data_IF_912352891606
#
_entry.id   IF_912352891606
#
_cell.length_a   1.000
_cell.length_b   1.000
_cell.length_c   1.000
_cell.angle_alpha   90.00
_cell.angle_beta   90.00
_cell.angle_gamma   90.00
#
_symmetry.space_group_name_H-M   'P 1'
#
loop_
_entity.id
_entity.type
_entity.pdbx_description
1 polymer ?
#
# COMPACT_ATOMS: atom_id res chain seq x y z
N UNK A 1 55.26 -30.36 40.32
CA UNK A 1 55.97 -31.04 39.85
C UNK A 1 55.90 -31.32 38.43
N UNK A 2 56.31 -30.54 37.08
CA UNK A 2 55.86 -31.08 35.90
C UNK A 2 56.74 -31.68 35.32
N UNK A 3 56.47 -32.11 34.14
CA UNK A 3 57.23 -32.67 33.41
C UNK A 3 56.90 -32.72 31.85
N UNK A 4 57.32 -31.81 31.02
CA UNK A 4 57.57 -31.15 29.90
C UNK A 4 58.18 -32.42 29.12
N UNK A 5 57.96 -31.95 27.53
CA UNK A 5 58.84 -32.87 26.82
C UNK A 5 58.90 -31.16 25.70
N UNK A 6 60.20 -31.16 25.66
CA UNK A 6 60.75 -29.84 25.24
C UNK A 6 61.15 -30.05 23.60
N UNK A 7 61.46 -29.01 22.99
CA UNK A 7 62.59 -29.13 21.70
C UNK A 7 61.60 -28.93 20.23
N UNK A 8 62.30 -27.96 19.71
CA UNK A 8 63.28 -26.89 19.34
C UNK A 8 63.16 -25.91 17.83
N UNK A 9 63.16 -24.73 18.00
CA UNK A 9 63.83 -24.00 17.42
C UNK A 9 64.14 -23.71 16.17
N UNK A 10 64.64 -22.69 15.92
CA UNK A 10 65.00 -22.26 14.48
C UNK A 10 64.18 -22.35 12.87
N UNK A 11 64.08 -21.36 12.41
CA UNK A 11 64.78 -19.90 11.99
C UNK A 11 64.79 -20.03 10.27
N UNK A 12 64.92 -18.37 9.88
CA UNK A 12 65.44 -18.14 8.72
C UNK A 12 63.94 -17.59 7.94
N UNK A 13 63.85 -16.35 7.93
CA UNK A 13 64.13 -15.31 6.46
C UNK A 13 64.18 -16.43 5.57
N UNK A 14 63.73 -16.27 4.43
CA UNK A 14 64.20 -15.82 2.78
C UNK A 14 63.31 -15.48 1.67
N UNK A 15 63.46 -14.44 1.18
CA UNK A 15 62.39 -13.93 -0.29
C UNK A 15 61.39 -14.96 -0.85
N UNK A 16 60.34 -14.29 -1.29
CA UNK A 16 59.32 -13.80 -2.42
C UNK A 16 59.42 -14.96 -3.24
N UNK A 17 58.15 -15.53 -3.44
CA UNK A 17 57.52 -15.90 -4.45
C UNK A 17 56.38 -15.46 -4.91
N UNK A 18 55.40 -15.83 -5.78
CA UNK A 18 54.53 -14.92 -6.45
C UNK A 18 53.18 -15.81 -6.26
N UNK A 19 52.08 -15.45 -6.34
CA UNK A 19 50.73 -15.61 -6.09
C UNK A 19 49.62 -16.39 -5.16
N UNK A 20 48.51 -16.04 -5.20
CA UNK A 20 47.19 -16.44 -4.99
C UNK A 20 46.90 -16.95 -4.30
N UNK A 21 45.68 -16.26 -3.32
CA UNK A 21 44.77 -17.27 -2.62
C UNK A 21 44.59 -16.93 -1.16
N UNK A 22 43.82 -16.26 -0.74
CA UNK A 22 42.67 -16.83 0.78
C UNK A 22 43.45 -16.82 2.33
N UNK A 23 43.02 -15.97 3.05
CA UNK A 23 42.97 -16.22 4.53
C UNK A 23 43.53 -15.73 5.48
N UNK A 24 42.58 -14.90 6.08
CA UNK A 24 42.27 -14.76 7.52
C UNK A 24 43.43 -14.58 8.98
N UNK A 25 42.71 -13.21 9.35
CA UNK A 25 42.59 -12.44 10.73
C UNK A 25 44.10 -11.83 11.08
N UNK A 26 44.28 -10.82 11.10
CA UNK A 26 45.07 -9.77 11.83
C UNK A 26 43.97 -8.88 12.75
N UNK A 27 43.91 -9.24 13.92
CA UNK A 27 43.37 -8.20 14.45
C UNK A 27 43.65 -6.85 14.70
N UNK A 28 43.66 -5.80 14.21
CA UNK A 28 43.93 -4.38 14.54
C UNK A 28 42.94 -3.28 15.04
N UNK A 29 43.19 -2.18 15.89
CA UNK A 29 42.29 -1.57 16.74
C UNK A 29 41.63 -0.74 15.90
N UNK A 30 40.29 -0.51 16.15
CA UNK A 30 38.86 -0.11 16.31
C UNK A 30 39.32 1.25 15.72
N UNK A 31 39.94 1.81 14.43
CA UNK A 31 39.18 2.94 13.81
C UNK A 31 38.14 3.47 13.81
N UNK A 32 37.49 4.54 14.25
CA UNK A 32 36.10 4.99 13.85
C UNK A 32 35.53 4.95 12.33
N UNK A 33 35.17 3.93 12.16
CA UNK A 33 34.07 3.59 10.70
C UNK A 33 33.10 4.78 10.51
N UNK A 34 33.22 5.41 9.26
CA UNK A 34 32.19 6.72 9.09
C UNK A 34 30.44 5.57 9.28
N UNK A 35 29.88 6.28 10.55
CA UNK A 35 28.16 5.97 10.70
C UNK A 35 27.85 6.08 8.96
N UNK A 36 27.20 4.82 8.29
CA UNK A 36 26.63 5.36 7.10
C UNK A 36 25.08 6.28 7.26
N UNK A 37 25.30 7.29 6.97
CA UNK A 37 24.24 8.30 6.80
C UNK A 37 23.37 7.58 6.48
N UNK A 38 22.20 7.40 7.37
CA UNK A 38 20.42 7.08 7.38
C UNK A 38 20.26 8.40 7.04
N UNK A 39 20.52 9.01 5.55
CA UNK A 39 19.87 9.47 4.75
C UNK A 39 18.39 9.16 4.83
N UNK A 40 17.56 8.83 5.41
CA UNK A 40 15.90 8.11 5.21
C UNK A 40 15.34 9.89 4.57
N UNK A 41 15.05 9.68 3.38
CA UNK A 41 14.55 10.37 2.15
C UNK A 41 13.52 10.53 3.16
N UNK A 42 12.66 11.80 3.17
CA UNK A 42 11.38 12.11 3.46
C UNK A 42 10.43 10.90 3.25
N UNK A 43 9.62 10.45 3.67
CA UNK A 43 8.61 9.60 3.49
C UNK A 43 8.13 10.34 2.19
N UNK A 44 7.58 9.76 1.06
CA UNK A 44 6.50 10.48 -0.06
C UNK A 44 5.27 10.35 0.93
N UNK A 45 4.57 11.24 0.56
CA UNK A 45 2.96 11.67 1.09
C UNK A 45 2.17 10.09 -0.04
N UNK A 46 2.42 9.69 0.90
CA UNK A 46 1.71 7.73 0.90
C UNK A 46 0.34 8.26 0.43
N UNK A 47 -0.45 8.20 -0.77
CA UNK A 47 -1.89 8.63 -0.60
C UNK A 47 -2.58 7.33 0.15
N UNK A 48 -3.81 7.67 0.26
CA UNK A 48 -4.69 6.58 1.59
C UNK A 48 -4.20 5.11 1.02
N UNK A 49 -3.84 3.83 1.89
CA UNK A 49 -3.31 2.44 1.61
C UNK A 49 -4.28 2.37 0.77
N UNK A 50 -3.53 1.90 -0.25
CA UNK A 50 -3.76 0.96 -1.66
C UNK A 50 -3.99 -0.39 -1.34
N UNK A 51 -4.88 -1.23 -1.48
CA UNK A 51 -4.61 -2.25 -1.66
C UNK A 51 -4.35 -2.90 -3.31
N UNK A 52 -2.89 -3.23 -3.57
CA UNK A 52 -2.22 -2.92 -4.38
C UNK A 52 -2.16 -4.71 -5.19
N UNK A 53 -2.68 -5.36 -4.56
CA UNK A 53 -2.36 -6.81 -5.42
C UNK A 53 -3.02 -7.91 -4.50
N UNK A 54 -3.11 -9.15 -5.36
CA UNK A 54 -3.24 -10.11 -4.24
C UNK A 54 -2.57 -10.27 -3.25
N UNK A 55 -3.36 -10.54 -2.15
CA UNK A 55 -2.79 -11.10 -0.57
C UNK A 55 -3.92 -11.53 0.16
N UNK A 56 -3.56 -11.30 1.37
CA UNK A 56 -4.24 -11.53 2.79
C UNK A 56 -3.77 -9.91 3.39
N UNK A 57 -4.57 -9.09 3.96
CA UNK A 57 -4.38 -7.87 4.49
C UNK A 57 -4.72 -7.51 5.41
N UNK A 58 -4.12 -7.26 6.87
CA UNK A 58 -4.49 -7.48 8.22
C UNK A 58 -5.20 -6.22 8.27
N UNK A 59 -6.38 -6.23 9.05
CA UNK A 59 -7.56 -4.80 8.99
C UNK A 59 -6.95 -4.16 10.32
N UNK A 60 -6.81 -2.66 10.59
CA UNK A 60 -6.21 -1.91 11.16
C UNK A 60 -4.72 -1.90 11.56
N UNK A 61 -4.17 -2.62 10.97
CA UNK A 61 -2.73 -2.85 11.07
C UNK A 61 -2.00 -2.57 9.21
N UNK A 62 -2.01 -2.78 8.46
CA UNK A 62 -2.31 -3.07 7.04
C UNK A 62 -2.72 -1.85 5.92
N UNK A 63 -3.76 -2.22 6.66
CA UNK A 63 -5.23 -1.77 5.77
C UNK A 63 -6.27 -0.93 7.01
N UNK A 64 -6.77 0.14 6.40
CA UNK A 64 -7.80 0.92 6.86
C UNK A 64 -9.43 0.28 7.15
N UNK A 65 -10.09 0.05 8.04
CA UNK A 65 -11.52 0.01 7.76
C UNK A 65 -11.78 1.49 6.67
N UNK A 66 -12.87 0.98 6.37
CA UNK A 66 -13.44 1.47 5.04
C UNK A 66 -13.80 1.59 3.86
N UNK A 67 -14.71 2.23 2.86
CA UNK A 67 -14.96 1.71 1.73
C UNK A 67 -13.88 1.44 0.62
N UNK A 68 -13.76 0.29 0.07
CA UNK A 68 -13.00 0.29 -0.89
C UNK A 68 -13.80 -0.68 -1.89
N UNK A 69 -13.30 0.32 -3.32
CA UNK A 69 -13.78 -0.22 -4.90
C UNK A 69 -12.61 -0.31 -5.44
N UNK A 70 -12.28 -1.77 -6.12
CA UNK A 70 -12.33 -2.46 -7.48
C UNK A 70 -12.69 -2.24 -8.84
N UNK A 71 -12.32 -2.23 -9.64
CA UNK A 71 -12.57 -1.89 -11.12
C UNK A 71 -12.65 -3.41 -11.73
N UNK A 72 -12.40 -4.68 -10.76
CA UNK A 72 -12.98 -5.93 -11.12
C UNK A 72 -11.54 -6.94 -11.39
N UNK A 73 -11.72 -7.75 -12.15
CA UNK A 73 -10.68 -8.78 -12.53
C UNK A 73 -10.08 -8.17 -13.43
N UNK A 74 -8.76 -8.91 -13.12
CA UNK A 74 -7.07 -8.45 -13.78
C UNK A 74 -7.44 -9.45 -15.12
N UNK A 75 -7.46 -8.91 -16.50
CA UNK A 75 -7.41 -9.69 -17.30
C UNK A 75 -8.02 -10.80 -17.93
N UNK A 76 -9.20 -10.22 -17.96
CA UNK A 76 -10.59 -11.26 -18.27
C UNK A 76 -10.91 -12.60 -17.53
N UNK A 77 -9.96 -12.41 -16.22
CA UNK A 77 -10.33 -13.33 -15.35
C UNK A 77 -11.73 -13.31 -14.16
N UNK A 78 -11.31 -13.65 -12.90
CA UNK A 78 -12.21 -13.43 -12.41
C UNK A 78 -11.86 -12.82 -10.69
N UNK A 79 -12.54 -11.47 -10.21
CA UNK A 79 -11.77 -11.22 -9.13
C UNK A 79 -12.25 -11.53 -7.80
N UNK A 80 -11.57 -12.18 -7.29
CA UNK A 80 -12.42 -12.98 -5.35
C UNK A 80 -11.75 -12.03 -4.72
N UNK A 81 -13.01 -11.78 -3.54
CA UNK A 81 -12.43 -11.23 -2.40
C UNK A 81 -12.93 -12.05 -1.31
N UNK A 82 -12.93 -12.01 -0.05
CA UNK A 82 -13.09 -12.43 1.26
C UNK A 82 -13.09 -11.45 2.24
N UNK A 83 -14.10 -10.67 3.21
CA UNK A 83 -13.58 -10.23 4.78
C UNK A 83 -13.83 -11.38 5.47
N UNK A 84 -12.91 -11.03 6.84
CA UNK A 84 -12.61 -12.27 7.54
C UNK A 84 -12.74 -11.80 8.81
N UNK A 85 -13.06 -12.23 9.92
CA UNK A 85 -13.91 -11.68 11.25
C UNK A 85 -13.13 -12.22 12.04
N UNK A 86 -13.60 -12.31 13.21
CA UNK A 86 -12.79 -12.71 14.74
C UNK A 86 -12.86 -14.54 13.94
N UNK A 87 -12.37 -15.42 14.71
CA UNK A 87 -11.83 -16.68 14.90
C UNK A 87 -11.92 -17.44 13.40
N UNK A 88 -11.41 -16.20 12.61
CA UNK A 88 -11.55 -16.87 10.96
C UNK A 88 -13.32 -17.02 10.43
N UNK A 89 -13.61 -16.32 11.08
CA UNK A 89 -15.21 -16.60 10.42
C UNK A 89 -15.23 -15.83 8.95
N UNK A 90 -15.45 -16.21 8.06
CA UNK A 90 -16.36 -15.41 6.82
C UNK A 90 -17.31 -14.44 7.10
N UNK A 91 -16.84 -13.39 6.97
CA UNK A 91 -18.24 -12.38 6.79
C UNK A 91 -18.81 -12.28 5.77
N UNK A 92 -18.03 -11.98 4.90
CA UNK A 92 -18.60 -11.97 3.48
C UNK A 92 -17.69 -12.40 2.30
N UNK A 93 -17.78 -12.53 1.25
CA UNK A 93 -16.88 -12.93 0.30
C UNK A 93 -17.72 -12.28 -1.45
N UNK A 94 -17.23 -12.48 -2.32
CA UNK A 94 -17.40 -12.41 -3.69
C UNK A 94 -16.40 -13.30 -4.62
N UNK A 95 -17.38 -14.17 -6.11
CA UNK A 95 -16.65 -14.39 -7.02
C UNK A 95 -17.17 -13.44 -8.29
N UNK A 96 -16.42 -13.06 -9.09
CA UNK A 96 -17.19 -11.81 -9.93
C UNK A 96 -16.13 -11.22 -11.07
N UNK A 97 -16.49 -11.04 -12.38
CA UNK A 97 -16.43 -10.55 -13.72
C UNK A 97 -16.48 -9.01 -13.42
N UNK A 98 -17.19 -8.53 -12.63
CA UNK A 98 -17.88 -7.06 -12.60
C UNK A 98 -16.95 -6.14 -11.64
N UNK A 99 -16.98 -4.90 -11.55
CA UNK A 99 -16.46 -3.78 -10.51
C UNK A 99 -16.74 -4.14 -9.40
N UNK A 100 -16.64 -4.02 -8.38
CA UNK A 100 -16.51 -4.00 -6.75
C UNK A 100 -16.29 -3.32 -5.90
N UNK A 101 -17.67 -2.89 -4.97
CA UNK A 101 -17.25 -1.95 -3.83
C UNK A 101 -17.73 -2.88 -2.87
N UNK A 102 -16.74 -2.69 -1.66
CA UNK A 102 -16.89 -3.86 -0.24
C UNK A 102 -16.47 -2.60 0.93
N UNK A 103 -17.54 -2.54 1.93
CA UNK A 103 -17.17 -2.48 3.39
C UNK A 103 -16.28 -2.92 4.10
N UNK A 104 -15.39 -2.96 4.39
CA UNK A 104 -14.68 -3.14 5.38
C UNK A 104 -14.21 -2.54 6.45
N UNK A 105 -15.05 -3.20 7.65
CA UNK A 105 -15.66 -2.77 9.13
C UNK A 105 -14.19 -2.62 10.00
N UNK A 106 -14.54 -2.00 10.89
CA UNK A 106 -13.49 -2.06 12.07
C UNK A 106 -13.22 -3.61 12.75
N UNK A 107 -14.16 -4.26 12.81
CA UNK A 107 -14.28 -6.09 13.18
C UNK A 107 -13.80 -6.67 12.02
N UNK A 108 -13.71 -6.57 11.41
CA UNK A 108 -13.10 -7.04 10.28
C UNK A 108 -11.51 -7.80 11.04
N UNK A 109 -11.13 -8.68 11.01
CA UNK A 109 -9.14 -9.13 11.44
C UNK A 109 -8.61 -9.01 9.83
N UNK A 110 -9.30 -9.41 9.16
CA UNK A 110 -8.22 -9.49 8.10
C UNK A 110 -9.37 -9.68 6.60
N UNK A 111 -8.51 -8.75 5.05
CA UNK A 111 -9.11 -8.80 3.81
C UNK A 111 -8.44 -9.68 3.20
N UNK A 112 -8.75 -10.55 2.17
CA UNK A 112 -8.39 -11.30 1.20
C UNK A 112 -8.87 -10.70 -0.22
N UNK A 113 -8.26 -10.66 -1.12
CA UNK A 113 -8.04 -10.46 -2.34
C UNK A 113 -7.10 -11.44 -3.45
N UNK A 114 -8.04 -11.42 -4.56
CA UNK A 114 -6.93 -12.59 -6.24
C UNK A 114 -7.84 -12.20 -7.10
N UNK A 115 -6.66 -11.76 -7.99
CA UNK A 115 -7.37 -11.28 -9.57
C UNK A 115 -7.86 -10.24 -9.28
N UNK A 116 -8.32 -9.56 -8.12
CA UNK A 116 -8.88 -7.76 -8.69
C UNK A 116 -7.75 -7.00 -8.64
N UNK A 117 -8.09 -6.32 -9.75
CA UNK A 117 -7.34 -4.62 -9.65
C UNK A 117 -7.46 -4.15 -8.30
N UNK A 118 -6.12 -3.37 -8.29
CA UNK A 118 -5.95 -2.66 -7.19
C UNK A 118 -7.23 -1.66 -6.27
N UNK A 119 -7.29 -2.52 -4.96
CA UNK A 119 -8.44 -1.59 -4.17
C UNK A 119 -8.03 0.19 -3.61
N UNK A 120 -9.23 0.75 -3.80
CA UNK A 120 -8.78 2.63 -3.52
C UNK A 120 -10.00 2.50 -2.60
N UNK A 121 -9.56 2.92 -1.45
CA UNK A 121 -10.11 3.63 -0.38
C UNK A 121 -10.41 4.75 -0.83
N UNK A 122 -11.96 4.51 -0.72
CA UNK A 122 -13.35 5.76 -1.39
C UNK A 122 -12.95 6.66 -0.30
N UNK A 123 -13.25 8.18 -0.58
CA UNK A 123 -13.55 8.85 -0.04
C UNK A 123 -14.54 9.30 0.20
N UNK A 124 -15.84 8.55 -0.04
CA UNK A 124 -16.96 8.28 -0.13
C UNK A 124 -17.36 7.29 1.30
N UNK A 125 -17.08 7.88 1.95
CA UNK A 125 -17.48 6.94 3.63
C UNK A 125 -19.20 7.07 3.25
N UNK A 126 -19.66 6.40 2.93
CA UNK A 126 -21.21 6.44 2.47
C UNK A 126 -20.93 7.73 1.29
N UNK A 127 -22.06 6.82 0.50
CA UNK A 127 -23.24 8.21 -0.01
C UNK A 127 -23.06 9.08 0.82
N UNK A 128 -23.36 10.61 0.95
CA UNK A 128 -23.71 11.26 1.72
C UNK A 128 -25.04 10.85 2.31
N UNK A 129 -24.87 10.37 3.62
CA UNK A 129 -26.13 9.76 3.85
C UNK A 129 -28.01 10.18 3.66
N UNK A 130 -28.21 9.35 2.31
CA UNK A 130 -29.42 9.47 2.14
C UNK A 130 -29.83 11.31 2.19
N UNK A 131 -29.14 11.56 1.30
CA UNK A 131 -30.27 13.54 1.38
C UNK A 131 -31.44 13.16 1.20
N UNK A 132 -32.23 13.64 2.43
CA UNK A 132 -33.74 13.28 2.45
C UNK A 132 -34.47 13.82 0.23
N UNK A 133 -35.69 13.13 0.54
CA UNK A 133 -35.42 13.28 -1.18
C UNK A 133 -35.78 15.01 -0.93
N UNK A 134 -36.58 15.34 0.04
CA UNK A 134 -36.82 17.17 -0.69
C UNK A 134 -35.92 17.94 -0.33
N UNK A 135 -34.17 17.68 0.16
CA UNK A 135 -33.40 18.05 0.30
C UNK A 135 -32.81 18.11 -0.92
N UNK A 136 -32.46 17.22 -1.60
CA UNK A 136 -31.53 17.12 -2.96
C UNK A 136 -32.61 17.43 -3.96
N UNK A 137 -34.09 17.38 -3.82
CA UNK A 137 -34.65 18.57 -5.04
C UNK A 137 -34.34 19.67 -4.30
N UNK A 138 -34.55 20.31 -3.43
CA UNK A 138 -33.68 22.10 -3.13
C UNK A 138 -32.33 22.12 -3.78
N UNK A 139 -31.60 21.23 -3.49
CA UNK A 139 -30.42 21.45 -3.96
C UNK A 139 -29.88 21.58 -5.14
N UNK A 140 -30.52 20.38 -5.94
CA UNK A 140 -30.79 20.56 -7.44
C UNK A 140 -31.09 21.46 -8.25
N UNK A 141 -32.54 22.07 -7.63
CA UNK A 141 -33.14 23.55 -8.18
C UNK A 141 -32.17 24.89 -7.88
N UNK A 142 -31.56 24.71 -6.55
CA UNK A 142 -30.67 26.04 -6.50
C UNK A 142 -29.41 25.90 -7.30
N UNK A 143 -28.79 24.36 -7.66
CA UNK A 143 -27.79 24.30 -8.97
C UNK A 143 -28.11 24.62 -10.10
N UNK A 144 -29.73 24.40 -10.91
CA UNK A 144 -30.69 24.60 -11.94
C UNK A 144 -30.30 26.35 -12.27
N UNK A 145 -30.88 27.14 -10.91
CA UNK A 145 -30.82 28.08 -11.32
C UNK A 145 -30.09 29.37 -11.23
N UNK A 146 -28.59 28.59 -10.29
CA UNK A 146 -27.12 28.98 -10.78
C UNK A 146 -26.78 28.78 -12.20
N UNK A 147 -27.32 28.14 -12.80
CA UNK A 147 -26.33 27.32 -14.16
C UNK A 147 -27.39 28.24 -15.52
N UNK A 148 -28.54 28.23 -14.81
CA UNK A 148 -29.70 28.96 -15.47
C UNK A 148 -29.29 30.50 -15.70
N UNK A 149 -29.04 31.50 -14.31
CA UNK A 149 -28.11 32.26 -13.92
C UNK A 149 -26.78 32.75 -15.09
N UNK A 150 -26.24 32.00 -15.16
CA UNK A 150 -24.88 31.91 -15.82
C UNK A 150 -24.70 31.59 -17.12
N UNK A 151 -25.64 31.31 -17.51
CA UNK A 151 -26.16 31.05 -18.71
C UNK A 151 -26.93 32.10 -19.50
N UNK A 152 -27.28 32.84 -18.90
CA UNK A 152 -28.21 34.00 -19.33
C UNK A 152 -27.21 35.29 -18.85
N UNK A 153 -26.57 34.97 -18.30
CA UNK A 153 -25.44 36.07 -17.99
C UNK A 153 -24.16 35.93 -19.21
N UNK A 154 -23.86 34.62 -20.09
CA UNK A 154 -23.04 34.37 -20.74
C UNK A 154 -23.97 35.01 -22.19
N UNK A 155 -24.76 35.29 -22.25
CA UNK A 155 -25.21 35.60 -23.40
C UNK A 155 -25.52 34.41 -24.76
N UNK A 156 -25.31 33.37 -24.16
CA UNK A 156 -25.07 31.97 -24.53
C UNK A 156 -26.90 31.44 -25.30
N UNK A 157 -27.67 31.91 -24.24
CA UNK A 157 -29.10 31.99 -24.58
C UNK A 157 -30.41 32.46 -25.11
N UNK A 158 -29.38 33.36 -26.40
CA UNK A 158 -30.32 34.20 -27.36
C UNK A 158 -29.75 33.43 -28.84
N UNK A 159 -30.94 32.61 -28.65
CA UNK A 159 -31.22 32.13 -30.24
C UNK A 159 -31.15 32.99 -30.85
N UNK A 160 -30.45 32.95 -32.20
CA UNK A 160 -30.16 33.88 -33.24
C UNK A 160 -31.83 33.99 -33.92
N UNK A 161 -32.92 34.78 -33.66
CA UNK A 161 -33.45 35.22 -34.63
C UNK A 161 -33.16 35.08 -36.10
N UNK A 162 -33.56 34.05 -36.76
CA UNK A 162 -34.91 33.70 -38.08
C UNK A 162 -34.44 32.57 -38.23
#
# INVERSE_FOLDING_TARGET
MPSDRSALTVGALFCAFWLAAAGVATADPSAPEPEPDSTATPAATAGPPAIDGDGLYAVGSEIAPGVYASAGPTDGGTCYWRRIGPDDVTVANALTKQPQVVTIEAGDVAFKTRGCQPWQLTDSAAAPAQTPPWLGQLQLRHSLDILNGLAGQSGNGQLPAY
#
